data_IF_127007264561
#
_entry.id   IF_127007264561
#
_cell.length_a   1.000
_cell.length_b   1.000
_cell.length_c   1.000
_cell.angle_alpha   90.00
_cell.angle_beta   90.00
_cell.angle_gamma   90.00
#
_symmetry.space_group_name_H-M   'P 1'
#
loop_
_entity.id
_entity.type
_entity.pdbx_description
1 polymer ?
#
# COMPACT_ATOMS: atom_id res chain seq x y z
N UNK A 1 -1.11 1.36 -20.77
CA UNK A 1 -0.20 0.36 -19.78
C UNK A 1 -1.71 -0.92 -19.27
N UNK A 2 -1.61 -2.04 -20.03
CA UNK A 2 -2.53 -2.48 -19.33
C UNK A 2 -2.01 -3.19 -18.56
N UNK A 3 -2.93 -4.44 -17.63
CA UNK A 3 -2.48 -5.52 -16.78
C UNK A 3 -0.87 -6.36 -16.47
N UNK A 4 -1.25 -6.88 -17.70
CA UNK A 4 0.20 -7.03 -18.19
C UNK A 4 1.34 -6.52 -18.35
N UNK A 5 1.08 -5.18 -18.10
CA UNK A 5 2.41 -4.55 -18.52
C UNK A 5 2.90 -3.99 -17.28
N UNK A 6 1.79 -3.72 -16.29
CA UNK A 6 2.48 -3.47 -14.64
C UNK A 6 2.98 -4.67 -14.03
N UNK A 7 2.32 -6.07 -14.16
CA UNK A 7 2.79 -6.85 -13.89
C UNK A 7 4.52 -7.35 -14.47
N UNK A 8 4.43 -6.84 -16.07
CA UNK A 8 6.11 -7.48 -17.03
C UNK A 8 6.70 -6.07 -16.79
N UNK A 9 6.23 -5.31 -16.65
CA UNK A 9 7.07 -3.58 -16.83
C UNK A 9 7.60 -3.53 -15.21
N UNK A 10 7.54 -4.47 -14.09
CA UNK A 10 7.93 -4.30 -13.02
C UNK A 10 8.75 -5.07 -12.84
N UNK A 11 9.36 -6.46 -13.73
CA UNK A 11 10.18 -7.64 -13.85
C UNK A 11 11.53 -6.97 -14.84
N UNK A 12 10.50 -6.83 -15.78
CA UNK A 12 11.51 -6.39 -16.95
C UNK A 12 12.68 -4.30 -16.76
N UNK A 13 11.79 -3.61 -16.55
CA UNK A 13 12.76 -2.47 -16.29
C UNK A 13 13.94 -2.72 -15.25
N UNK A 14 14.32 -4.16 -14.60
CA UNK A 14 15.16 -4.34 -13.21
C UNK A 14 16.86 -4.34 -14.17
N UNK A 15 16.77 -4.95 -15.38
CA UNK A 15 17.65 -5.30 -16.15
C UNK A 15 19.14 -4.39 -16.84
N UNK A 16 18.86 -2.97 -16.81
CA UNK A 16 19.89 -2.25 -17.44
C UNK A 16 19.80 -0.83 -16.98
N UNK A 17 19.62 -0.25 -16.00
CA UNK A 17 19.62 1.22 -15.93
C UNK A 17 21.18 1.13 -15.01
N UNK A 18 21.68 2.18 -16.24
CA UNK A 18 23.41 2.44 -15.63
C UNK A 18 23.47 3.34 -15.05
N UNK A 19 24.54 3.47 -13.88
CA UNK A 19 24.75 4.14 -12.36
C UNK A 19 24.59 5.48 -12.60
N UNK A 20 24.55 6.54 -13.83
CA UNK A 20 24.25 7.54 -14.10
C UNK A 20 23.28 8.57 -13.34
N UNK A 21 21.97 7.49 -12.90
CA UNK A 21 21.39 8.08 -12.10
C UNK A 21 21.07 8.71 -10.93
N UNK A 22 22.10 8.85 -10.54
CA UNK A 22 22.81 9.40 -9.28
C UNK A 22 22.75 10.96 -9.04
N UNK A 23 23.05 11.39 -10.26
CA UNK A 23 22.94 12.61 -10.45
C UNK A 23 21.71 13.54 -10.42
N UNK A 24 21.06 12.96 -10.38
CA UNK A 24 19.05 14.07 -11.01
C UNK A 24 18.42 13.86 -9.86
N UNK A 25 18.43 13.36 -8.81
CA UNK A 25 17.13 12.96 -7.61
C UNK A 25 17.33 14.66 -7.07
N UNK A 26 16.22 15.26 -7.11
CA UNK A 26 15.67 16.61 -6.82
C UNK A 26 15.80 16.20 -5.46
N UNK A 27 16.50 16.77 -4.66
CA UNK A 27 16.59 16.78 -3.06
C UNK A 27 14.95 17.17 -2.68
N UNK A 28 14.30 15.55 -2.10
CA UNK A 28 12.68 15.78 -2.13
C UNK A 28 12.90 16.33 -0.51
N UNK A 29 12.62 17.49 0.38
CA UNK A 29 12.15 17.70 1.19
C UNK A 29 11.38 17.19 2.21
N UNK A 30 11.53 16.93 3.74
CA UNK A 30 10.79 16.10 4.48
C UNK A 30 9.30 16.76 4.63
N UNK A 31 8.40 15.75 4.84
CA UNK A 31 6.95 16.69 5.18
C UNK A 31 5.94 16.16 3.71
N UNK A 32 4.67 16.34 3.57
CA UNK A 32 3.62 15.59 3.08
C UNK A 32 4.24 16.66 1.51
N UNK A 33 3.76 16.25 0.36
CA UNK A 33 3.91 16.33 -1.02
C UNK A 33 2.57 15.90 -1.72
N UNK A 34 1.91 16.49 -2.80
CA UNK A 34 1.35 16.50 -3.79
C UNK A 34 1.48 15.89 -4.84
N UNK A 35 0.85 14.68 -5.37
CA UNK A 35 2.11 14.09 -6.34
C UNK A 35 2.15 14.87 -7.76
N UNK A 36 0.75 15.38 -8.08
CA UNK A 36 1.19 16.46 -9.04
C UNK A 36 1.10 15.47 -10.52
N UNK A 37 0.14 14.15 -10.56
CA UNK A 37 0.50 13.66 -11.36
C UNK A 37 -0.36 13.01 -12.86
N UNK A 38 -2.10 13.93 -12.13
CA UNK A 38 -3.24 13.80 -13.20
C UNK A 38 -3.75 15.20 -13.20
N UNK A 39 -4.32 15.44 -14.40
CA UNK A 39 -4.99 16.71 -14.58
C UNK A 39 -6.28 16.67 -13.91
N UNK A 40 -6.82 15.68 -12.83
CA UNK A 40 -7.78 15.58 -12.25
C UNK A 40 -7.87 15.79 -10.77
N UNK A 41 -9.00 16.14 -10.25
CA UNK A 41 -8.83 16.69 -8.63
C UNK A 41 -8.71 15.24 -7.28
N UNK A 42 -8.47 14.16 -7.76
CA UNK A 42 -7.78 13.10 -7.95
C UNK A 42 -6.53 12.96 -8.02
N UNK A 43 -5.38 13.09 -7.13
CA UNK A 43 -4.28 12.69 -6.96
C UNK A 43 -3.46 11.99 -6.03
N UNK A 44 -3.51 12.34 -4.93
CA UNK A 44 -2.73 11.33 -3.86
C UNK A 44 -1.57 12.23 -3.39
N UNK A 45 -0.90 11.83 -2.37
CA UNK A 45 -0.06 12.60 -1.91
C UNK A 45 1.10 11.76 -1.77
N UNK A 46 2.63 12.13 -1.91
CA UNK A 46 3.78 11.12 -0.84
C UNK A 46 4.49 12.13 0.74
N UNK A 47 4.59 11.21 1.14
CA UNK A 47 5.29 11.71 3.05
C UNK A 47 6.57 11.52 2.45
N UNK A 48 7.68 12.07 2.54
CA UNK A 48 8.87 12.08 2.87
C UNK A 48 9.22 12.05 4.31
N UNK A 49 9.82 11.47 5.47
CA UNK A 49 10.35 10.92 6.81
C UNK A 49 11.07 12.14 7.27
N UNK A 50 11.02 12.88 8.08
CA UNK A 50 12.15 14.04 8.49
C UNK A 50 13.50 13.06 8.48
N UNK A 51 14.06 12.01 8.70
CA UNK A 51 15.30 11.43 8.44
C UNK A 51 15.49 11.07 7.07
N UNK A 52 15.36 11.86 6.09
CA UNK A 52 15.27 11.03 4.64
C UNK A 52 16.35 11.49 4.01
N UNK A 53 16.95 10.79 3.50
CA UNK A 53 18.63 11.25 3.03
C UNK A 53 18.70 10.41 1.48
N UNK A 54 19.02 11.21 0.46
CA UNK A 54 18.76 10.49 -0.85
C UNK A 54 20.16 9.06 -0.81
N UNK A 55 21.20 9.17 -0.04
CA UNK A 55 22.21 8.33 -0.14
C UNK A 55 22.05 7.15 0.65
N UNK A 56 21.16 6.54 0.91
CA UNK A 56 20.39 5.33 1.79
C UNK A 56 18.98 5.13 1.20
N UNK A 57 18.66 3.71 0.83
CA UNK A 57 17.55 3.55 0.17
C UNK A 57 16.73 3.55 1.37
N UNK A 58 15.47 3.80 1.26
CA UNK A 58 13.91 3.80 2.02
C UNK A 58 12.80 2.71 2.35
N UNK A 59 12.35 2.26 2.69
CA UNK A 59 11.18 1.52 2.99
C UNK A 59 9.97 2.21 2.40
N UNK A 60 9.58 1.69 1.34
CA UNK A 60 8.19 2.44 0.59
C UNK A 60 7.20 1.84 1.85
N UNK A 61 5.86 1.98 2.22
CA UNK A 61 4.67 1.71 2.04
C UNK A 61 3.67 2.81 1.24
N UNK A 62 2.78 2.00 0.68
CA UNK A 62 1.80 2.62 -0.48
C UNK A 62 0.37 1.99 0.18
N UNK A 63 -0.12 3.26 0.73
CA UNK A 63 -1.10 3.24 1.37
C UNK A 63 -2.83 3.50 1.07
N UNK A 64 -3.46 2.92 0.56
CA UNK A 64 -4.93 3.37 0.20
C UNK A 64 -6.08 3.78 1.27
N UNK A 65 -6.62 4.45 1.12
CA UNK A 65 -7.44 5.21 1.54
C UNK A 65 -9.04 4.34 1.62
N UNK A 66 -10.23 4.30 2.60
CA UNK A 66 -11.20 3.93 3.18
C UNK A 66 -12.35 4.67 1.81
N UNK A 67 -13.43 3.90 1.52
CA UNK A 67 -14.74 4.13 0.77
C UNK A 67 -14.87 5.81 0.87
N UNK A 68 -15.32 7.04 -0.25
CA UNK A 68 -15.22 7.97 0.07
C UNK A 68 -14.20 9.50 0.41
N UNK A 69 -12.78 8.54 0.01
CA UNK A 69 -11.78 9.25 1.23
C UNK A 69 -11.02 9.84 0.11
N UNK A 70 -9.85 10.21 0.43
CA UNK A 70 -8.43 11.18 -0.22
C UNK A 70 -7.04 9.91 0.43
N UNK A 71 -5.97 10.09 -0.23
CA UNK A 71 -4.49 9.57 -0.18
C UNK A 71 -4.20 10.77 1.27
N UNK A 72 -4.88 11.97 1.53
CA UNK A 72 -4.43 12.60 2.52
C UNK A 72 -5.11 11.85 3.89
N UNK A 73 -5.74 11.32 3.97
CA UNK A 73 -7.26 10.09 5.29
C UNK A 73 -5.78 9.30 5.71
N UNK A 74 -4.66 9.17 4.91
CA UNK A 74 -4.05 7.96 5.31
C UNK A 74 -2.54 8.69 6.50
N UNK A 75 -3.02 10.09 6.32
CA UNK A 75 -1.79 11.04 7.61
C UNK A 75 -1.62 10.63 8.98
N UNK A 76 -2.40 9.36 9.56
CA UNK A 76 -2.11 8.62 10.77
C UNK A 76 -1.24 8.14 10.59
N UNK A 77 -0.38 7.76 9.78
CA UNK A 77 0.83 7.01 9.44
C UNK A 77 2.14 8.18 9.38
N UNK A 78 2.01 8.94 9.44
CA UNK A 78 2.98 10.04 8.88
C UNK A 78 4.15 10.04 10.36
N UNK A 79 3.58 10.02 11.42
CA UNK A 79 4.15 9.97 12.84
C UNK A 79 5.73 8.86 12.80
N UNK A 80 4.69 7.70 12.89
CA UNK A 80 5.41 6.52 12.15
C UNK A 80 6.31 6.64 11.18
N UNK A 81 5.70 7.12 10.12
CA UNK A 81 7.00 7.06 8.97
C UNK A 81 8.39 7.93 9.13
N UNK A 82 8.12 8.70 9.97
CA UNK A 82 9.45 9.82 10.80
C UNK A 82 10.11 8.65 11.69
N UNK A 83 9.14 8.81 12.62
CA UNK A 83 10.01 7.06 14.30
C UNK A 83 10.46 6.04 13.20
N UNK A 84 10.06 5.69 12.42
CA UNK A 84 10.50 4.34 12.02
C UNK A 84 11.16 4.00 10.67
N UNK A 85 11.38 5.48 9.99
CA UNK A 85 11.88 5.79 8.83
C UNK A 85 11.41 5.27 7.10
N UNK A 86 10.36 5.57 7.09
CA UNK A 86 9.67 4.78 5.53
C UNK A 86 9.16 6.02 4.96
N UNK A 87 9.47 5.78 4.11
CA UNK A 87 8.56 6.55 2.55
C UNK A 87 6.97 6.37 2.41
N UNK A 88 5.68 6.61 2.92
CA UNK A 88 4.63 7.22 2.41
C UNK A 88 4.00 7.38 1.05
N UNK A 89 3.53 6.15 0.74
CA UNK A 89 3.02 6.40 -0.75
C UNK A 89 1.64 6.63 -0.86
N UNK A 90 0.75 7.16 -1.12
CA UNK A 90 -0.62 7.50 -1.00
C UNK A 90 -1.73 8.20 -1.79
N UNK A 91 -2.02 7.32 -2.97
CA UNK A 91 -2.44 7.87 -3.82
C UNK A 91 -4.19 7.79 -3.87
N UNK A 92 -5.04 8.86 -4.05
CA UNK A 92 -6.27 8.75 -4.68
C UNK A 92 -6.92 7.02 -5.35
N UNK A 93 -7.91 6.71 -5.49
CA UNK A 93 -8.71 6.11 -6.20
C UNK A 93 -9.11 6.98 -7.38
N UNK A 94 -9.25 6.57 -8.59
CA UNK A 94 -9.80 7.17 -9.58
C UNK A 94 -11.32 7.39 -9.51
N UNK A 95 -12.07 6.31 -8.81
CA UNK A 95 -13.24 6.87 -8.31
C UNK A 95 -13.55 7.34 -7.48
N UNK A 96 -14.53 8.13 -7.13
CA UNK A 96 -14.45 9.54 -6.16
C UNK A 96 -15.34 7.85 -4.96
N UNK A 97 -15.80 7.09 -4.94
CA UNK A 97 -16.53 5.79 -3.89
C UNK A 97 -15.87 5.29 -3.20
N UNK A 98 -15.05 4.80 -4.47
CA UNK A 98 -13.77 3.77 -4.07
C UNK A 98 -13.49 3.32 -5.19
N UNK A 99 -12.38 2.53 -5.11
CA UNK A 99 -11.45 1.53 -5.61
C UNK A 99 -12.39 0.49 -6.57
N UNK A 100 -11.44 0.27 -8.04
CA UNK A 100 -12.02 -0.28 -9.56
C UNK A 100 -12.02 -1.42 -8.85
N UNK A 101 -11.36 -2.61 -8.20
CA UNK A 101 -11.85 -4.08 -7.81
C UNK A 101 -12.95 -3.94 -7.26
N UNK A 102 -13.45 -3.25 -6.38
CA UNK A 102 -14.94 -3.41 -6.06
C UNK A 102 -16.12 -2.96 -6.59
N UNK A 103 -16.02 -2.19 -7.62
CA UNK A 103 -16.86 -1.84 -8.55
C UNK A 103 -16.73 -2.92 -9.77
N UNK A 104 -16.01 -2.76 -10.63
CA UNK A 104 -15.98 -3.12 -12.22
C UNK A 104 -14.45 -4.19 -12.23
N UNK A 105 -13.60 -4.35 -11.44
CA UNK A 105 -12.62 -5.13 -11.67
C UNK A 105 -11.44 -4.03 -11.65
N UNK A 106 -10.31 -4.51 -11.78
CA UNK A 106 -8.92 -4.07 -11.55
C UNK A 106 -8.98 -2.91 -13.69
N UNK A 107 -8.53 -2.02 -12.97
CA UNK A 107 -8.08 -0.95 -14.19
C UNK A 107 -7.40 0.19 -14.06
N UNK A 108 -8.23 1.23 -14.26
CA UNK A 108 -7.59 3.06 -13.75
C UNK A 108 -6.65 2.90 -12.68
N UNK A 109 -7.25 2.18 -11.83
CA UNK A 109 -6.28 2.27 -10.04
C UNK A 109 -5.38 1.35 -10.20
N UNK A 110 -5.31 0.35 -10.80
CA UNK A 110 -3.40 -0.11 -10.88
C UNK A 110 -2.62 0.62 -11.75
N UNK A 111 -3.39 1.29 -12.98
CA UNK A 111 -2.48 2.10 -13.80
C UNK A 111 -1.81 3.57 -13.03
N UNK A 112 -2.56 4.10 -12.31
CA UNK A 112 -2.50 5.39 -11.41
C UNK A 112 -1.58 4.78 -9.83
N UNK A 113 -1.65 3.81 -9.51
CA UNK A 113 -0.82 3.28 -8.61
C UNK A 113 0.75 3.19 -9.04
N UNK A 114 0.87 2.41 -10.59
CA UNK A 114 1.85 2.05 -11.24
C UNK A 114 2.52 3.38 -11.26
N UNK A 115 1.94 4.70 -12.17
CA UNK A 115 2.45 5.75 -12.17
C UNK A 115 3.00 6.53 -11.10
N UNK A 116 2.26 6.65 -9.74
CA UNK A 116 2.69 7.13 -8.81
C UNK A 116 3.95 6.82 -7.76
N UNK A 117 4.11 5.40 -8.57
CA UNK A 117 4.99 4.20 -7.97
C UNK A 117 6.37 4.90 -8.87
N UNK A 118 6.55 4.92 -10.17
CA UNK A 118 7.38 5.33 -11.22
C UNK A 118 7.58 6.58 -10.48
N UNK A 119 7.03 7.62 -10.18
CA UNK A 119 7.07 8.85 -9.99
C UNK A 119 8.06 9.09 -8.90
N UNK A 120 7.43 8.23 -7.72
CA UNK A 120 8.25 8.06 -6.38
C UNK A 120 9.43 7.69 -6.79
N UNK A 121 10.17 6.81 -7.37
CA UNK A 121 11.49 6.23 -7.75
C UNK A 121 12.41 7.16 -8.31
N UNK A 122 11.76 7.95 -8.62
CA UNK A 122 12.54 8.90 -9.65
C UNK A 122 12.68 10.21 -8.69
N UNK A 123 12.32 9.92 -7.61
CA UNK A 123 12.39 11.24 -6.98
C UNK A 123 13.27 10.90 -5.44
N UNK A 124 12.72 9.91 -4.91
CA UNK A 124 13.49 8.97 -4.14
C UNK A 124 14.17 7.79 -3.75
N UNK A 125 14.90 7.90 -2.97
CA UNK A 125 16.27 6.64 -3.13
C UNK A 125 15.30 5.34 -2.16
N UNK A 126 14.46 4.26 -2.69
CA UNK A 126 13.25 3.21 -2.66
C UNK A 126 14.38 2.09 -2.56
N UNK A 127 14.08 1.65 -1.55
CA UNK A 127 14.50 -0.11 -1.33
C UNK A 127 13.23 -0.84 -2.01
N UNK A 128 13.35 -1.23 -3.33
CA UNK A 128 12.61 -2.16 -3.94
C UNK A 128 12.37 -3.45 -3.04
N UNK A 129 13.22 -4.00 -2.51
CA UNK A 129 12.66 -5.34 -2.06
C UNK A 129 12.02 -5.29 -0.34
N UNK A 130 11.75 -3.79 0.17
CA UNK A 130 11.35 -3.58 1.20
C UNK A 130 10.15 -3.08 1.33
N UNK A 131 9.01 -2.99 0.40
CA UNK A 131 7.74 -2.38 -0.20
C UNK A 131 6.96 -3.62 0.60
N UNK A 132 5.66 -2.45 1.28
CA UNK A 132 4.34 -2.53 1.47
C UNK A 132 3.12 -1.63 1.06
N UNK A 133 2.06 -2.72 0.01
CA UNK A 133 0.76 -2.62 0.19
C UNK A 133 0.06 -2.63 1.07
N UNK A 134 -0.53 -1.60 1.71
CA UNK A 134 -1.36 -1.33 2.95
C UNK A 134 -2.64 -0.11 2.76
N UNK A 135 -3.64 -0.78 3.05
CA UNK A 135 -4.81 0.38 3.57
C UNK A 135 -5.54 -0.13 4.40
N UNK A 136 -6.66 0.66 4.52
CA UNK A 136 -7.95 0.70 5.61
C UNK A 136 -9.38 0.38 4.99
N UNK A 137 -10.30 -0.43 4.87
CA UNK A 137 -11.73 -0.67 4.85
C UNK A 137 -11.41 -1.12 3.20
N UNK A 138 -11.99 -0.26 2.32
CA UNK A 138 -12.14 -0.81 0.90
C UNK A 138 -10.86 -0.36 0.52
N UNK A 139 -9.75 0.29 1.03
CA UNK A 139 -7.83 0.22 0.43
C UNK A 139 -7.63 -0.80 1.03
N UNK A 140 -8.11 -1.59 2.20
CA UNK A 140 -7.75 -2.75 3.00
C UNK A 140 -8.04 -4.03 1.64
N UNK A 141 -9.34 -3.63 1.28
CA UNK A 141 -9.47 -4.78 0.69
C UNK A 141 -9.06 -4.91 -0.89
N UNK A 142 -8.43 -3.65 -1.10
CA UNK A 142 -8.01 -3.62 -2.56
C UNK A 142 -6.78 -4.02 -2.03
N UNK A 143 -5.87 -3.78 -1.12
CA UNK A 143 -4.29 -3.62 -0.67
C UNK A 143 -4.37 -5.62 -0.98
N UNK A 144 -5.18 -5.86 0.06
CA UNK A 144 -5.43 -7.17 0.08
C UNK A 144 -5.46 -8.09 -0.82
N UNK A 145 -6.32 -7.52 -1.99
CA UNK A 145 -6.64 -8.42 -3.52
C UNK A 145 -5.54 -8.28 -4.58
N UNK A 146 -4.96 -6.57 -4.39
CA UNK A 146 -3.84 -6.24 -5.27
C UNK A 146 -2.20 -7.13 -5.03
N UNK A 147 -1.68 -6.96 -3.58
CA UNK A 147 -1.32 -8.10 -3.21
C UNK A 147 -0.87 -9.35 -2.84
N UNK A 148 -1.69 -9.73 -3.23
CA UNK A 148 -1.74 -11.53 -3.72
C UNK A 148 -1.34 -11.44 -5.22
N UNK A 149 -2.13 -10.54 -5.68
CA UNK A 149 -1.44 -10.62 -7.16
C UNK A 149 -0.56 -10.10 -7.57
N UNK A 150 -0.07 -9.39 -6.74
CA UNK A 150 1.69 -8.24 -7.23
C UNK A 150 2.95 -8.72 -6.10
N UNK A 151 2.95 -9.70 -5.44
CA UNK A 151 3.90 -9.92 -4.10
C UNK A 151 4.87 -10.10 -4.53
N UNK A 152 5.39 -10.09 -5.87
CA UNK A 152 6.96 -10.05 -6.51
C UNK A 152 7.44 -8.80 -6.25
N UNK A 153 6.31 -7.46 -6.18
CA UNK A 153 6.71 -6.32 -5.90
C UNK A 153 6.40 -5.99 -5.15
N UNK A 154 5.33 -6.25 -3.80
CA UNK A 154 5.04 -5.73 -2.75
C UNK A 154 5.29 -7.48 -2.02
N UNK A 155 6.50 -6.91 -0.80
CA UNK A 155 6.56 -8.47 -0.55
C UNK A 155 5.53 -8.20 0.97
N UNK A 156 5.27 -7.27 1.04
CA UNK A 156 4.04 -7.14 2.29
C UNK A 156 3.12 -6.66 2.21
N UNK A 157 1.80 -7.12 2.85
CA UNK A 157 0.60 -6.17 2.31
C UNK A 157 0.00 -6.03 3.81
N UNK A 158 -0.76 -5.14 4.06
CA UNK A 158 -1.14 -4.26 5.08
C UNK A 158 -2.58 -3.93 5.31
N UNK A 159 -3.71 -4.64 5.95
CA UNK A 159 -5.31 -4.81 5.58
C UNK A 159 -5.30 -4.58 7.32
N UNK A 160 -6.20 -3.01 7.27
CA UNK A 160 -6.68 -2.81 8.43
C UNK A 160 -8.48 -2.69 7.99
N UNK A 161 -9.16 -3.53 8.89
CA UNK A 161 -10.37 -3.87 8.17
C UNK A 161 -10.75 -4.06 6.90
N UNK A 162 -10.59 -5.33 6.71
CA UNK A 162 -10.99 -5.78 4.81
C UNK A 162 -12.47 -6.18 4.97
N UNK A 163 -12.92 -6.01 3.80
CA UNK A 163 -14.38 -6.09 3.93
C UNK A 163 -14.48 -7.68 2.24
N UNK A 164 -13.13 -6.94 1.48
CA UNK A 164 -13.52 -7.98 0.49
C UNK A 164 -11.30 -8.78 0.01
N UNK A 165 -11.63 -9.70 -0.57
CA UNK A 165 -10.57 -10.70 -1.04
C UNK A 165 -10.45 -11.33 -2.36
N UNK A 166 -10.56 -10.54 -3.47
CA UNK A 166 -10.77 -10.81 -4.81
C UNK A 166 -9.27 -10.67 -5.41
N UNK A 167 -8.58 -11.67 -5.11
CA UNK A 167 -7.32 -11.33 -6.13
C UNK A 167 -7.54 -11.78 -7.58
N UNK A 168 -6.66 -11.77 -8.53
CA UNK A 168 -7.38 -11.82 -10.36
C UNK A 168 -6.43 -12.60 -10.71
N UNK A 169 -5.33 -12.88 -9.92
CA UNK A 169 -3.95 -13.84 -10.01
C UNK A 169 -3.28 -13.88 -8.99
N UNK A 170 -2.84 -14.70 -8.63
CA UNK A 170 -1.59 -15.06 -7.35
C UNK A 170 0.23 -14.91 -8.10
N UNK A 171 0.82 -14.33 -7.38
CA UNK A 171 1.92 -14.44 -7.64
C UNK A 171 2.73 -13.77 -6.55
N UNK A 172 3.94 -14.01 -6.55
CA UNK A 172 4.67 -13.98 -5.21
C UNK A 172 4.11 -14.90 -3.64
N UNK A 173 4.72 -14.72 -2.56
CA UNK A 173 4.05 -14.88 -1.58
C UNK A 173 4.19 -14.08 -0.20
N UNK A 174 3.76 -12.86 -0.82
CA UNK A 174 3.84 -11.59 0.23
C UNK A 174 3.72 -12.30 1.74
N UNK A 175 4.38 -11.62 2.66
CA UNK A 175 3.78 -11.47 4.41
C UNK A 175 2.61 -11.09 4.28
N UNK A 176 1.37 -11.11 5.27
CA UNK A 176 0.51 -10.45 5.42
C UNK A 176 0.09 -9.78 6.79
N UNK A 177 -0.19 -8.91 7.10
CA UNK A 177 -0.77 -8.69 8.40
C UNK A 177 -2.11 -7.78 8.10
N UNK A 178 -3.39 -8.60 8.71
CA UNK A 178 -4.64 -7.93 8.98
C UNK A 178 -4.54 -8.13 10.57
N UNK A 179 -5.67 -6.65 10.62
CA UNK A 179 -5.69 -6.10 12.15
C UNK A 179 -7.80 -6.07 12.00
N UNK A 180 -8.90 -6.58 12.46
CA UNK A 180 -10.26 -6.31 13.10
C UNK A 180 -10.64 -6.04 14.36
N UNK A 181 -11.40 -4.68 13.88
CA UNK A 181 -12.31 -4.57 15.36
C UNK A 181 -13.42 -5.65 15.24
N UNK A 182 -12.96 -6.09 16.79
CA UNK A 182 -14.53 -7.30 16.67
C UNK A 182 -15.90 -6.88 16.72
N UNK A 183 -15.66 -5.61 17.20
CA UNK A 183 -17.38 -5.18 16.87
C UNK A 183 -17.52 -4.47 15.74
N UNK A 184 -16.78 -4.35 14.53
CA UNK A 184 -17.23 -3.76 13.29
C UNK A 184 -18.63 -3.57 12.50
N UNK A 185 -19.42 -3.02 12.87
CA UNK A 185 -20.63 -3.12 11.90
C UNK A 185 -20.47 -2.73 10.65
N UNK A 186 -19.49 -2.39 9.86
CA UNK A 186 -19.53 -1.96 8.85
C UNK A 186 -18.97 -3.41 7.79
N UNK A 187 -17.48 -3.89 8.15
CA UNK A 187 -17.52 -5.02 7.80
C UNK A 187 -17.43 -6.19 8.77
N UNK A 188 -18.17 -6.76 9.12
CA UNK A 188 -18.61 -7.78 10.04
C UNK A 188 -17.19 -8.90 10.21
N UNK A 189 -16.77 -8.99 11.72
CA UNK A 189 -15.46 -9.74 11.43
C UNK A 189 -15.27 -10.97 11.05
N UNK A 190 -16.61 -11.48 11.24
CA UNK A 190 -17.22 -13.09 10.95
C UNK A 190 -17.11 -13.35 9.75
N UNK A 191 -17.70 -12.89 8.43
CA UNK A 191 -18.05 -12.79 7.40
C UNK A 191 -16.79 -12.29 6.49
N UNK A 192 -15.86 -11.89 7.42
CA UNK A 192 -14.71 -10.74 6.60
C UNK A 192 -13.22 -11.69 7.00
N UNK A 193 -12.35 -11.20 7.65
CA UNK A 193 -11.20 -11.23 8.37
C UNK A 193 -11.23 -12.66 9.05
N UNK A 194 -11.88 -13.21 9.90
CA UNK A 194 -12.17 -14.57 10.37
C UNK A 194 -12.51 -15.56 9.44
N UNK A 195 -12.49 -15.15 8.48
CA UNK A 195 -12.84 -16.34 7.03
C UNK A 195 -11.11 -15.94 6.20
N UNK A 196 -11.05 -15.10 5.98
CA UNK A 196 -9.79 -14.40 4.96
C UNK A 196 -8.47 -15.08 5.70
N UNK A 197 -8.28 -15.11 6.66
CA UNK A 197 -6.98 -15.66 7.78
C UNK A 197 -6.46 -17.58 7.63
N UNK A 198 -8.12 -17.80 7.73
CA UNK A 198 -7.56 -19.39 7.77
C UNK A 198 -7.59 -19.50 6.14
N UNK A 199 -8.16 -18.91 5.75
CA UNK A 199 -7.89 -19.42 3.95
C UNK A 199 -6.34 -18.72 3.12
N UNK A 200 -5.98 -17.84 4.13
CA UNK A 200 -4.66 -17.20 3.55
C UNK A 200 -3.65 -18.74 4.23
N UNK A 201 -3.64 -18.54 5.31
CA UNK A 201 -2.89 -19.46 6.18
C UNK A 201 -2.79 -21.44 5.15
N UNK A 202 -3.94 -21.24 4.82
CA UNK A 202 -3.99 -23.24 4.37
C UNK A 202 -3.86 -22.63 2.85
N UNK A 203 -3.40 -21.47 2.10
CA UNK A 203 -2.60 -21.28 1.06
C UNK A 203 -1.15 -21.19 1.24
N UNK A 204 -0.68 -21.41 2.20
CA UNK A 204 0.95 -21.61 2.66
C UNK A 204 1.16 -19.61 3.13
N UNK A 205 0.27 -18.17 3.11
CA UNK A 205 0.58 -17.35 3.52
C UNK A 205 1.18 -17.01 5.02
N UNK A 206 2.67 -16.48 5.15
CA UNK A 206 2.73 -16.04 6.26
C UNK A 206 1.85 -14.94 6.77
N UNK A 207 0.80 -15.17 7.62
CA UNK A 207 -0.38 -13.86 8.40
C UNK A 207 -0.20 -13.71 9.55
N UNK A 208 0.06 -12.93 9.42
CA UNK A 208 -0.07 -12.29 11.18
C UNK A 208 -1.47 -11.59 11.19
N UNK A 209 -2.28 -12.01 12.13
CA UNK A 209 -3.78 -11.26 12.93
C UNK A 209 -3.70 -10.94 13.74
N UNK A 210 -4.39 -9.68 13.75
CA UNK A 210 -5.21 -9.06 14.86
C UNK A 210 -6.66 -8.82 14.62
N UNK A 211 -7.38 -9.20 16.33
CA UNK A 211 -8.08 -9.00 16.68
C UNK A 211 -8.04 -7.73 17.69
N UNK A 212 -8.61 -6.82 17.53
CA UNK A 212 -8.82 -5.53 18.86
C UNK A 212 -10.28 -5.46 19.21
N UNK A 213 -10.46 -4.64 20.59
CA UNK A 213 -11.46 -4.27 20.90
C UNK A 213 -11.71 -2.88 20.34
N UNK A 214 -13.25 -3.08 19.71
CA UNK A 214 -13.07 -1.73 18.37
C UNK A 214 -14.04 -1.89 17.20
N UNK A 215 -14.49 -1.02 16.95
CA UNK A 215 -15.66 -0.87 15.08
C UNK A 215 -14.97 -0.32 14.64
N UNK A 216 -15.17 -0.54 13.27
CA UNK A 216 -14.53 0.26 12.13
C UNK A 216 -13.94 1.31 11.94
N UNK A 217 -12.62 0.79 12.29
CA UNK A 217 -11.11 1.42 12.61
C UNK A 217 -9.97 1.05 12.14
N UNK A 218 -8.73 2.16 12.17
CA UNK A 218 -7.64 1.76 13.04
C UNK A 218 -7.03 2.58 14.34
N UNK A 219 -6.74 2.09 15.30
CA UNK A 219 -6.32 2.20 16.74
C UNK A 219 -4.63 2.57 16.36
N UNK A 220 -3.99 3.63 17.06
CA UNK A 220 -2.78 3.75 17.13
C UNK A 220 -1.76 2.48 17.43
N UNK A 221 -2.27 2.01 18.39
CA UNK A 221 -1.78 0.75 18.80
C UNK A 221 -1.12 -0.51 17.44
N UNK A 222 -2.64 -0.97 16.71
CA UNK A 222 -2.29 -1.51 15.46
C UNK A 222 -1.36 -0.80 14.59
N UNK A 223 -1.67 0.60 14.15
CA UNK A 223 -0.79 0.77 13.43
C UNK A 223 0.92 0.63 13.58
N UNK A 224 0.88 1.19 14.71
CA UNK A 224 2.75 0.89 15.56
C UNK A 224 2.70 -0.50 15.36
N UNK A 225 1.97 -1.49 15.36
CA UNK A 225 2.28 -3.00 15.18
C UNK A 225 3.18 -3.39 14.01
N UNK A 226 1.64 -2.85 12.84
CA UNK A 226 2.21 -3.27 11.57
C UNK A 226 3.60 -2.25 10.73
N UNK A 227 4.03 -1.17 11.58
CA UNK A 227 5.27 -0.61 11.01
C UNK A 227 6.13 -1.18 11.60
N UNK A 228 6.35 -1.37 12.82
CA UNK A 228 7.08 -2.68 13.65
C UNK A 228 7.25 -4.44 12.72
N UNK A 229 6.08 -4.79 12.45
CA UNK A 229 6.44 -5.96 11.48
C UNK A 229 6.87 -5.69 9.99
N UNK A 230 6.25 -4.51 9.71
CA UNK A 230 6.93 -4.61 8.36
C UNK A 230 8.21 -4.12 8.13
N UNK A 231 9.12 -3.16 9.18
CA UNK A 231 10.55 -2.91 9.38
C UNK A 231 10.82 -3.78 10.24
N UNK A 232 10.55 -4.77 10.82
CA UNK A 232 11.64 -5.49 10.89
C UNK A 232 12.26 -7.03 10.53
#
# INVERSE_FOLDING_TARGET
MNRREFLAGTATALAGLPTIARAQRSEVSPGQHDLKLGEADRDGVIYIPRGYTPDKAWPLMVMLHGAGSTGRNVSYTFQLADEFGAVILAPDSRHEATWDVLLTGYGPDVEFIGAALKHTYNRCNIERKRMALGGHSDGASYSLSLGIGTGETFGHVIAFSPGVMKPAEVHGKPRIFISHGISDPIMPIDVTSRRFVPRLKNLGYDVTYREYEGRHGVTPAVVREAFEWFLR
#
